data_IF_970612593514
#
_entry.id   IF_970612593514
#
_cell.length_a   1.000
_cell.length_b   1.000
_cell.length_c   1.000
_cell.angle_alpha   90.00
_cell.angle_beta   90.00
_cell.angle_gamma   90.00
#
_symmetry.space_group_name_H-M   'P 1'
#
loop_
_entity.id
_entity.type
_entity.pdbx_description
1 polymer ?
#
# COMPACT_ATOMS: atom_id res chain seq x y z
N UNK A 1 -1.29 -19.54 12.69
CA UNK A 1 -0.89 -18.82 11.94
C UNK A 1 -1.65 -18.80 10.43
N UNK A 2 -2.74 -17.76 10.22
CA UNK A 2 -3.10 -18.29 8.93
C UNK A 2 -2.33 -17.70 8.15
N UNK A 3 -2.34 -18.06 6.96
CA UNK A 3 -1.40 -18.08 5.13
C UNK A 3 -2.64 -17.80 4.18
N UNK A 4 -2.02 -16.40 3.51
CA UNK A 4 -3.35 -16.09 2.59
C UNK A 4 -2.82 -16.88 1.13
N UNK A 5 -3.37 -17.51 0.85
CA UNK A 5 -2.77 -18.17 -0.98
C UNK A 5 -4.17 -17.48 -2.08
N UNK A 6 -5.28 -16.99 -1.52
CA UNK A 6 -5.57 -16.35 -2.63
C UNK A 6 -6.15 -15.08 -2.03
N UNK A 7 -6.66 -13.85 -3.33
CA UNK A 7 -7.15 -13.21 -2.69
C UNK A 7 -8.09 -12.87 -3.62
N UNK A 8 -9.65 -12.66 -3.28
CA UNK A 8 -10.71 -12.07 -4.11
C UNK A 8 -10.32 -11.01 -5.21
N UNK A 9 -11.18 -10.62 -6.08
CA UNK A 9 -10.96 -9.45 -7.06
C UNK A 9 -11.22 -7.99 -6.45
N UNK A 10 -10.83 -7.06 -6.56
CA UNK A 10 -11.04 -5.60 -5.96
C UNK A 10 -10.02 -5.75 -4.55
N UNK A 11 -9.64 -6.78 -4.21
CA UNK A 11 -8.58 -6.67 -2.78
C UNK A 11 -7.72 -6.12 -3.01
N UNK A 12 -7.04 -5.42 -1.60
CA UNK A 12 -5.34 -5.16 -2.07
C UNK A 12 -4.81 -6.29 -1.78
N UNK A 13 -3.64 -6.32 -2.53
CA UNK A 13 -2.58 -8.31 -2.22
C UNK A 13 -2.08 -8.15 -2.26
N UNK A 14 -0.92 -6.39 -2.65
CA UNK A 14 0.33 -6.48 -2.24
C UNK A 14 0.83 -5.11 -1.73
N UNK A 15 2.09 -5.20 -1.57
CA UNK A 15 2.80 -3.68 -1.27
C UNK A 15 4.46 -3.67 -2.38
N UNK A 16 4.93 -2.74 -2.53
CA UNK A 16 5.89 -2.50 -3.52
C UNK A 16 6.85 -1.30 -2.82
N UNK A 17 8.01 -1.23 -2.29
CA UNK A 17 8.75 -0.22 -2.08
C UNK A 17 9.77 -0.25 -3.32
N UNK A 18 9.46 1.08 -3.71
CA UNK A 18 10.03 1.78 -4.81
C UNK A 18 11.98 2.87 -3.92
N UNK A 19 13.09 1.90 -3.98
CA UNK A 19 13.84 2.95 -3.02
C UNK A 19 14.93 3.11 -3.61
N UNK A 20 15.47 4.70 -3.23
CA UNK A 20 17.17 4.75 -3.58
C UNK A 20 18.47 4.28 -2.93
N UNK A 21 17.94 3.14 -2.42
CA UNK A 21 18.64 2.41 -1.38
C UNK A 21 18.48 1.19 -0.56
N UNK A 22 18.52 -0.01 -1.30
CA UNK A 22 17.85 -1.38 -1.17
C UNK A 22 18.75 -1.79 -0.02
N UNK A 23 19.78 -1.77 0.36
CA UNK A 23 20.36 -2.25 1.35
C UNK A 23 19.97 -1.20 2.41
N UNK A 24 19.64 -0.28 2.51
CA UNK A 24 19.32 0.98 3.43
C UNK A 24 17.66 0.54 4.09
N UNK A 25 17.00 0.00 3.00
CA UNK A 25 15.86 -0.02 3.00
C UNK A 25 15.83 -1.54 3.59
N UNK A 26 16.58 -2.56 3.45
CA UNK A 26 16.59 -4.14 4.07
C UNK A 26 17.04 -4.13 5.65
N UNK A 27 18.16 -2.69 6.14
CA UNK A 27 18.74 -2.31 6.82
C UNK A 27 17.49 -2.28 8.13
N UNK A 28 16.35 -1.08 8.04
CA UNK A 28 15.50 0.06 8.35
C UNK A 28 14.14 -1.22 8.61
N UNK A 29 13.76 -1.87 7.39
CA UNK A 29 12.51 -2.70 7.40
C UNK A 29 13.12 -3.90 8.41
N UNK A 30 14.41 -4.92 8.14
CA UNK A 30 14.26 -5.89 9.12
C UNK A 30 14.45 -5.51 10.76
N UNK A 31 14.87 -4.16 10.50
CA UNK A 31 15.28 -4.16 12.40
C UNK A 31 13.99 -3.49 13.16
N UNK A 32 12.75 -2.99 12.22
CA UNK A 32 11.92 -2.13 12.41
C UNK A 32 10.67 -3.43 12.97
N UNK A 33 10.78 -4.15 11.90
CA UNK A 33 9.63 -5.45 11.67
C UNK A 33 9.93 -6.84 11.73
N UNK A 34 11.17 -7.01 11.74
CA UNK A 34 11.98 -8.28 11.59
C UNK A 34 11.81 -8.55 10.87
N UNK A 35 11.47 -7.87 9.50
CA UNK A 35 11.41 -8.87 7.72
C UNK A 35 12.72 -8.91 7.67
N UNK A 36 12.71 -10.41 6.40
CA UNK A 36 13.60 -11.14 6.12
C UNK A 36 13.81 -10.48 4.80
N UNK A 37 15.10 -10.29 4.42
CA UNK A 37 15.16 -10.02 2.70
C UNK A 37 15.87 -11.28 1.54
N UNK A 38 14.89 -11.19 0.84
CA UNK A 38 15.43 -12.21 0.17
C UNK A 38 15.42 -11.65 -1.13
N UNK A 39 17.07 -11.59 -2.43
CA UNK A 39 16.67 -11.18 -3.65
C UNK A 39 16.95 -12.57 -4.79
N UNK A 40 15.40 -11.42 -5.66
CA UNK A 40 15.06 -12.91 -6.82
C UNK A 40 15.40 -11.75 -8.11
N UNK A 41 16.73 -12.43 -8.41
CA UNK A 41 16.93 -12.10 -10.17
C UNK A 41 15.42 -11.87 -11.27
N UNK A 42 15.65 -10.52 -11.62
CA UNK A 42 14.58 -10.59 -13.09
C UNK A 42 14.70 -11.03 -13.78
N UNK A 43 16.25 -11.34 -14.27
CA UNK A 43 16.74 -11.79 -15.62
C UNK A 43 16.66 -10.56 -16.74
N UNK A 44 17.37 -9.52 -15.91
CA UNK A 44 18.09 -8.71 -17.15
C UNK A 44 18.22 -7.58 -16.34
N UNK A 45 17.49 -6.88 -15.65
CA UNK A 45 17.39 -5.89 -14.67
C UNK A 45 17.90 -6.16 -13.28
N UNK A 46 17.82 -4.88 -12.12
CA UNK A 46 18.10 -5.24 -10.60
C UNK A 46 17.06 -6.37 -10.00
N UNK A 47 17.57 -7.04 -9.11
CA UNK A 47 17.31 -7.76 -8.33
C UNK A 47 15.71 -7.21 -7.77
N UNK A 48 14.64 -7.96 -7.50
CA UNK A 48 13.74 -7.92 -7.09
C UNK A 48 14.09 -8.44 -5.45
N UNK A 49 13.63 -7.46 -4.26
CA UNK A 49 14.07 -7.79 -2.90
C UNK A 49 12.18 -7.94 -2.44
N UNK A 50 12.39 -9.69 -2.19
CA UNK A 50 10.92 -9.83 -1.17
C UNK A 50 11.14 -9.97 0.05
N UNK A 51 10.44 -9.08 1.16
CA UNK A 51 10.34 -8.84 2.35
C UNK A 51 9.97 -10.45 3.06
N UNK A 52 9.97 -10.86 4.15
CA UNK A 52 9.25 -12.32 4.89
C UNK A 52 9.39 -12.02 5.84
N UNK A 53 8.65 -12.83 6.50
CA UNK A 53 8.21 -13.34 7.80
C UNK A 53 8.30 -14.88 8.22
N UNK A 54 9.09 -15.70 8.59
CA UNK A 54 8.77 -17.01 8.84
C UNK A 54 8.89 -17.77 7.62
N UNK A 55 9.12 -16.75 6.33
CA UNK A 55 9.22 -17.81 5.11
C UNK A 55 8.29 -17.12 4.21
N UNK A 56 7.41 -16.44 5.05
CA UNK A 56 6.22 -15.76 4.23
C UNK A 56 6.37 -14.24 3.77
N UNK A 57 6.12 -14.56 2.49
CA UNK A 57 5.71 -13.02 1.69
C UNK A 57 5.28 -12.01 1.83
N UNK A 58 5.49 -10.90 3.04
CA UNK A 58 4.69 -9.67 3.34
C UNK A 58 5.03 -8.56 2.44
N UNK A 59 6.25 -8.15 1.81
CA UNK A 59 5.74 -6.99 0.77
C UNK A 59 7.57 -6.59 -0.28
N UNK A 60 7.46 -5.98 -1.37
CA UNK A 60 8.38 -6.27 -2.29
C UNK A 60 9.24 -5.06 -2.11
N UNK A 61 10.32 -4.74 -2.65
CA UNK A 61 11.23 -3.67 -2.84
C UNK A 61 11.81 -3.83 -3.89
N UNK A 62 11.89 -2.65 -4.69
CA UNK A 62 12.84 -2.42 -6.02
C UNK A 62 13.54 -1.48 -5.75
N UNK A 63 14.89 -1.20 -6.52
CA UNK A 63 15.72 -0.21 -6.56
C UNK A 63 14.88 1.04 -7.31
N UNK A 64 14.92 2.16 -7.27
CA UNK A 64 14.80 3.39 -8.37
C UNK A 64 15.37 3.55 -9.63
N UNK A 65 14.71 3.26 -10.73
CA UNK A 65 15.34 3.66 -11.85
C UNK A 65 16.26 5.06 -11.98
N UNK A 66 17.12 4.91 -12.76
CA UNK A 66 17.43 6.07 -13.23
C UNK A 66 16.69 7.15 -13.79
N UNK A 67 15.48 6.84 -14.71
CA UNK A 67 14.74 7.51 -15.16
C UNK A 67 14.02 7.98 -14.01
N UNK A 68 13.60 7.49 -13.25
CA UNK A 68 12.22 7.82 -12.03
C UNK A 68 13.59 8.69 -11.03
N UNK A 69 14.63 8.87 -11.09
CA UNK A 69 15.40 9.96 -10.26
C UNK A 69 15.72 10.55 -10.97
N UNK A 70 15.95 10.97 -12.42
CA UNK A 70 15.97 12.08 -13.20
C UNK A 70 14.32 12.60 -13.11
N UNK A 71 13.05 11.99 -12.89
CA UNK A 71 12.30 12.69 -13.08
C UNK A 71 11.57 13.26 -11.68
N UNK A 72 12.29 12.66 -10.65
CA UNK A 72 12.03 13.19 -8.92
C UNK A 72 11.41 12.35 -8.65
N UNK A 73 10.84 11.44 -9.21
CA UNK A 73 10.11 10.82 -8.08
C UNK A 73 10.70 10.69 -6.84
N UNK A 74 9.62 10.39 -5.76
CA UNK A 74 10.33 10.00 -4.25
C UNK A 74 10.34 8.47 -4.13
N UNK A 75 11.39 8.19 -3.05
CA UNK A 75 10.73 6.59 -2.35
C UNK A 75 9.33 6.65 -2.19
N UNK A 76 8.86 5.41 -2.73
CA UNK A 76 7.38 5.27 -2.73
C UNK A 76 6.73 3.71 -2.19
N UNK A 77 5.63 3.44 -1.24
CA UNK A 77 5.04 2.50 -1.42
C UNK A 77 4.08 2.64 -2.50
N UNK A 78 3.90 1.48 -2.89
CA UNK A 78 2.69 1.48 -3.95
C UNK A 78 2.09 -0.02 -3.85
N UNK A 79 0.69 0.43 -3.42
CA UNK A 79 0.00 -0.81 -3.40
C UNK A 79 -0.99 -0.89 -4.00
N UNK A 80 -1.10 -2.73 -4.46
CA UNK A 80 -1.40 -2.96 -5.64
C UNK A 80 -3.02 -3.74 -5.14
N UNK A 81 -3.71 -3.67 -6.09
CA UNK A 81 -5.36 -4.56 -6.00
C UNK A 81 -5.37 -5.56 -7.05
N UNK A 82 -5.48 -6.35 -6.46
CA UNK A 82 -5.79 -7.87 -7.36
C UNK A 82 -7.01 -7.75 -8.54
N UNK A 83 -6.72 -8.21 -9.56
CA UNK A 83 -7.51 -8.10 -10.58
C UNK A 83 -7.26 -9.07 -11.37
N UNK A 84 -8.89 -10.40 -11.57
CA UNK A 84 -8.83 -11.19 -12.95
C UNK A 84 -8.10 -10.70 -14.08
N UNK A 85 -9.26 -9.66 -14.35
CA UNK A 85 -9.29 -9.00 -15.91
C UNK A 85 -8.28 -7.58 -15.92
N UNK A 86 -7.30 -7.49 -16.53
CA UNK A 86 -6.60 -6.34 -15.93
C UNK A 86 -6.39 -5.57 -16.76
N UNK A 87 -6.38 -6.24 -17.93
CA UNK A 87 -6.62 -5.49 -19.65
C UNK A 87 -7.96 -4.54 -19.26
N UNK A 88 -9.20 -5.37 -18.89
CA UNK A 88 -10.71 -4.42 -19.23
C UNK A 88 -10.53 -3.55 -18.22
N UNK A 89 -10.01 -3.96 -16.73
CA UNK A 89 -9.59 -2.65 -15.74
C UNK A 89 -8.55 -1.55 -16.23
N UNK A 90 -7.44 -1.75 -16.39
CA UNK A 90 -6.54 -0.64 -17.16
C UNK A 90 -7.70 0.19 -18.67
N UNK A 91 -8.51 -0.32 -19.28
CA UNK A 91 -9.00 0.03 -19.85
C UNK A 91 -10.11 0.93 -19.23
N UNK A 92 -11.18 0.74 -18.28
CA UNK A 92 -12.19 1.07 -17.49
C UNK A 92 -11.47 2.58 -16.88
N UNK A 93 -10.36 2.29 -16.24
CA UNK A 93 -9.31 3.31 -15.50
C UNK A 93 -9.29 4.35 -16.56
N UNK A 94 -8.66 4.59 -18.07
CA UNK A 94 -8.61 5.20 -18.62
C UNK A 94 -10.13 5.42 -18.76
N UNK A 95 -11.26 5.26 -19.15
CA UNK A 95 -12.62 5.77 -19.51
C UNK A 95 -12.80 6.47 -18.09
N UNK A 96 -12.30 6.36 -16.75
CA UNK A 96 -13.42 6.84 -15.92
C UNK A 96 -11.98 8.39 -15.76
N UNK A 97 -10.88 8.58 -16.51
CA UNK A 97 -10.23 9.72 -16.59
C UNK A 97 -8.66 9.46 -15.53
N UNK A 98 -8.37 8.21 -15.44
CA UNK A 98 -7.04 7.81 -14.74
C UNK A 98 -6.21 7.77 -15.83
N UNK A 99 -5.06 7.60 -15.89
CA UNK A 99 -3.76 7.48 -16.38
C UNK A 99 -2.74 6.44 -16.16
N UNK A 100 -3.22 5.71 -17.18
CA UNK A 100 -2.25 4.23 -17.45
C UNK A 100 -0.65 4.56 -18.02
N UNK A 101 -0.07 4.76 -16.91
CA UNK A 101 1.42 4.89 -17.21
C UNK A 101 2.52 3.76 -17.26
N UNK A 102 2.16 2.77 -16.56
CA UNK A 102 2.12 1.26 -17.21
C UNK A 102 1.33 0.44 -17.46
N UNK A 103 1.32 0.15 -18.81
CA UNK A 103 0.05 -0.62 -19.40
C UNK A 103 0.72 -2.35 -19.12
N UNK A 104 -0.87 -3.01 -19.08
CA UNK A 104 -0.87 -4.65 -18.20
C UNK A 104 0.67 -5.22 -19.46
N UNK A 105 1.37 -5.78 -18.43
CA UNK A 105 2.46 -6.22 -18.47
C UNK A 105 2.69 -7.70 -17.84
N UNK A 106 3.36 -8.85 -18.49
CA UNK A 106 3.62 -9.38 -17.37
C UNK A 106 5.01 -9.34 -16.69
N UNK A 107 5.16 -10.13 -15.47
CA UNK A 107 6.26 -10.30 -14.56
C UNK A 107 6.18 -11.76 -14.46
N UNK A 108 7.11 -11.81 -15.24
CA UNK A 108 8.05 -13.71 -15.31
C UNK A 108 6.21 -14.33 -15.05
N UNK A 109 6.64 -15.65 -14.63
CA UNK A 109 5.60 -16.72 -14.21
C UNK A 109 4.32 -16.04 -13.29
N UNK A 110 4.95 -15.28 -12.65
CA UNK A 110 4.57 -14.50 -11.13
C UNK A 110 2.96 -14.15 -11.35
N UNK A 111 3.24 -13.21 -12.26
CA UNK A 111 1.53 -12.75 -12.79
C UNK A 111 1.56 -11.35 -13.79
N UNK A 112 0.39 -10.88 -13.53
CA UNK A 112 0.59 -9.74 -14.83
C UNK A 112 0.48 -8.25 -13.71
N UNK A 113 0.96 -6.96 -14.04
CA UNK A 113 0.91 -5.84 -13.26
C UNK A 113 0.58 -5.04 -14.33
N UNK A 114 -0.13 -3.63 -13.78
CA UNK A 114 -0.29 -2.11 -14.28
C UNK A 114 0.25 -1.50 -13.26
N UNK A 115 0.43 0.09 -13.79
CA UNK A 115 0.34 0.93 -12.98
C UNK A 115 -0.31 2.20 -13.39
N UNK A 116 -0.95 2.75 -12.51
CA UNK A 116 -2.51 3.61 -12.89
C UNK A 116 -2.26 4.37 -12.13
N UNK A 117 -2.87 5.62 -12.09
CA UNK A 117 -2.48 7.09 -10.94
C UNK A 117 -4.39 7.28 -11.77
N UNK A 118 -5.35 7.77 -10.86
CA UNK A 118 -6.63 7.62 -10.57
C UNK A 118 -6.86 9.49 -10.81
N UNK A 119 -7.93 9.87 -11.15
CA UNK A 119 -8.07 11.79 -11.56
C UNK A 119 -7.86 12.14 -10.57
N UNK A 120 -7.38 12.01 -9.61
CA UNK A 120 -7.38 12.81 -8.25
C UNK A 120 -5.72 12.80 -8.31
N UNK A 121 -4.70 11.95 -8.78
CA UNK A 121 -3.38 12.07 -8.77
C UNK A 121 -2.43 11.13 -7.80
N UNK A 122 -3.84 9.81 -7.61
CA UNK A 122 -3.03 8.70 -6.54
C UNK A 122 -2.69 7.69 -7.34
N UNK A 123 -1.67 7.61 -7.43
CA UNK A 123 -0.92 5.77 -7.93
C UNK A 123 -1.09 4.96 -7.35
N UNK A 124 -1.08 3.84 -8.13
CA UNK A 124 -1.70 2.47 -7.52
C UNK A 124 -1.07 2.09 -8.50
N UNK A 125 -1.13 0.24 -8.00
CA UNK A 125 -1.24 -1.21 -8.80
C UNK A 125 -2.15 -1.79 -9.06
N UNK A 126 -2.16 -2.54 -10.21
CA UNK A 126 -3.25 -3.89 -10.64
C UNK A 126 -2.08 -4.86 -10.62
N UNK A 127 -2.99 -5.65 -9.98
CA UNK A 127 -2.39 -7.30 -10.11
C UNK A 127 -3.15 -8.54 -10.42
N UNK A 128 -2.46 -9.43 -11.79
CA UNK A 128 -3.78 -10.27 -12.08
C UNK A 128 -2.37 -11.47 -11.43
N UNK A 129 -2.59 -12.48 -10.61
CA UNK A 129 -1.97 -13.67 -9.89
C UNK A 129 -1.78 -14.47 -11.00
N UNK A 130 -0.47 -15.19 -11.53
CA UNK A 130 -0.41 -16.50 -11.87
C UNK A 130 0.31 -17.15 -10.41
N UNK A 131 1.96 -17.16 -10.73
CA UNK A 131 2.61 -18.46 -9.59
C UNK A 131 2.39 -17.59 -8.45
N UNK A 132 1.90 -15.64 -8.08
CA UNK A 132 2.49 -15.24 -7.23
C UNK A 132 0.85 -14.42 -6.97
N UNK A 133 0.43 -15.13 -5.29
CA UNK A 133 -0.73 -14.18 -5.31
C UNK A 133 -0.98 -13.24 -4.81
N UNK A 134 0.46 -12.63 -4.10
CA UNK A 134 0.36 -11.52 -3.05
C UNK A 134 0.91 -11.80 -1.97
N UNK A 135 0.78 -10.87 -0.90
CA UNK A 135 1.32 -11.18 0.66
C UNK A 135 0.52 -12.40 1.35
N UNK A 136 1.17 -13.48 1.44
CA UNK A 136 0.79 -14.50 2.38
C UNK A 136 0.54 -13.78 3.63
N UNK A 137 0.88 -13.18 4.33
CA UNK A 137 0.52 -12.96 5.74
C UNK A 137 0.16 -11.22 5.52
N UNK A 138 -1.10 -11.23 6.44
CA UNK A 138 -1.69 -9.63 6.69
C UNK A 138 -2.15 -9.09 7.64
N UNK A 139 -3.27 -8.01 8.15
CA UNK A 139 -3.84 -7.80 9.20
C UNK A 139 -3.55 -8.87 10.64
N UNK A 140 -2.13 -8.68 10.80
CA UNK A 140 -1.38 -9.14 12.47
C UNK A 140 -0.04 -8.52 12.24
N UNK A 141 0.62 -8.34 13.23
CA UNK A 141 1.42 -7.50 13.83
C UNK A 141 2.91 -7.60 12.44
N UNK A 142 3.45 -6.44 12.34
CA UNK A 142 4.39 -6.27 11.51
C UNK A 142 4.23 -6.53 10.00
N UNK A 143 2.79 -6.53 9.38
CA UNK A 143 2.41 -6.60 8.12
C UNK A 143 1.19 -5.75 7.55
N UNK A 144 1.25 -5.72 6.44
CA UNK A 144 0.17 -4.79 5.47
C UNK A 144 -1.23 -4.92 6.63
N UNK A 145 -1.80 -4.15 7.32
CA UNK A 145 -3.30 -4.10 7.59
C UNK A 145 -4.54 -3.19 6.94
N UNK A 146 -3.85 -1.73 6.57
CA UNK A 146 -5.18 -1.21 5.75
C UNK A 146 -4.14 -0.56 4.70
N UNK A 147 -5.06 0.13 3.77
CA UNK A 147 -4.77 1.06 3.10
C UNK A 147 -5.97 2.32 2.72
N UNK A 148 -5.45 3.94 2.79
CA UNK A 148 -6.06 4.88 2.69
C UNK A 148 -5.86 5.56 1.66
N UNK A 149 -6.47 5.54 0.84
CA UNK A 149 -6.51 7.52 -0.17
C UNK A 149 -7.18 8.15 0.79
N UNK A 150 -5.71 9.52 0.38
CA UNK A 150 -5.38 10.47 0.81
C UNK A 150 -5.78 11.23 -0.49
N UNK A 151 -7.30 12.18 -0.42
CA UNK A 151 -7.03 13.18 -1.60
C UNK A 151 -7.92 14.19 -1.74
N UNK A 152 -7.71 15.32 -2.21
CA UNK A 152 -8.63 16.47 -1.88
C UNK A 152 -9.61 16.69 -2.88
N UNK A 153 -10.39 15.52 -3.64
CA UNK A 153 -11.60 15.58 -4.42
C UNK A 153 -12.08 13.66 -3.94
N UNK A 154 -12.67 13.63 -3.01
CA UNK A 154 -13.16 12.72 -2.69
C UNK A 154 -13.96 12.14 -4.13
N UNK A 155 -15.11 13.11 -4.21
CA UNK A 155 -15.92 12.36 -5.08
C UNK A 155 -15.59 11.82 -6.38
N UNK A 156 -14.66 12.60 -7.09
CA UNK A 156 -14.15 12.17 -8.02
C UNK A 156 -13.61 10.37 -7.55
N UNK A 157 -13.06 10.37 -6.67
CA UNK A 157 -12.30 9.40 -6.37
C UNK A 157 -13.46 8.30 -6.18
N UNK A 158 -14.43 8.25 -5.48
CA UNK A 158 -15.85 7.61 -5.55
C UNK A 158 -15.91 6.73 -6.72
N UNK A 159 -16.03 8.26 -7.61
CA UNK A 159 -16.67 7.63 -8.68
C UNK A 159 -15.88 6.42 -9.93
N UNK A 160 -14.46 6.93 -9.84
CA UNK A 160 -13.24 5.97 -10.40
C UNK A 160 -13.25 4.79 -9.81
N UNK A 161 -13.37 4.88 -8.70
CA UNK A 161 -13.12 3.13 -8.04
C UNK A 161 -13.83 2.55 -8.07
N UNK A 162 -15.67 3.31 -7.78
CA UNK A 162 -16.61 2.28 -7.78
C UNK A 162 -16.56 1.70 -9.60
N UNK A 163 -15.94 2.70 -10.85
CA UNK A 163 -16.25 2.02 -12.22
C UNK A 163 -15.25 0.99 -12.57
N UNK A 164 -14.14 1.17 -11.84
CA UNK A 164 -12.94 0.03 -12.13
C UNK A 164 -12.79 -0.81 -11.61
N UNK A 165 -13.40 -0.92 -10.14
CA UNK A 165 -13.42 -2.08 -9.20
C UNK A 165 -14.50 -2.58 -8.83
N UNK A 166 -15.63 -2.05 -9.54
CA UNK A 166 -17.09 -2.14 -8.24
C UNK A 166 -17.39 -2.24 -6.93
N UNK A 167 -16.10 -1.34 -6.51
CA UNK A 167 -16.76 -1.32 -5.07
C UNK A 167 -17.60 -0.19 -4.58
N UNK A 168 -18.05 -0.65 -3.24
CA UNK A 168 -18.62 -0.01 -2.63
C UNK A 168 -18.39 0.96 -1.58
N UNK A 169 -19.36 1.77 -1.71
CA UNK A 169 -18.94 2.81 -1.03
C UNK A 169 -19.50 3.41 0.44
N UNK A 170 -18.94 3.56 1.44
CA UNK A 170 -19.79 3.71 2.66
C UNK A 170 -19.54 5.26 3.34
N UNK A 171 -19.93 6.03 4.28
CA UNK A 171 -19.68 7.60 4.91
C UNK A 171 -19.89 7.06 6.57
N UNK A 172 -18.63 7.13 7.56
CA UNK A 172 -19.14 7.46 8.76
C UNK A 172 -19.27 8.05 8.88
N UNK A 173 -20.50 7.31 9.89
CA UNK A 173 -21.73 8.47 10.68
C UNK A 173 -21.15 9.21 12.13
N UNK A 174 -19.96 10.04 11.79
CA UNK A 174 -18.90 10.49 12.86
C UNK A 174 -18.31 12.31 12.68
N UNK A 175 -19.38 12.57 11.39
CA UNK A 175 -19.15 13.80 10.99
C UNK A 175 -17.27 13.76 10.58
N UNK A 176 -16.37 12.83 10.51
CA UNK A 176 -15.33 13.24 10.07
C UNK A 176 -14.97 13.02 8.52
N UNK A 177 -16.38 13.06 7.77
CA UNK A 177 -15.92 12.52 6.03
C UNK A 177 -15.20 11.41 5.55
N UNK A 178 -14.92 10.55 6.73
CA UNK A 178 -14.53 9.29 6.17
C UNK A 178 -15.14 8.59 5.46
N UNK A 179 -14.42 7.77 4.38
CA UNK A 179 -15.28 7.07 3.60
C UNK A 179 -14.49 5.45 3.39
N UNK A 180 -15.56 4.23 3.84
CA UNK A 180 -14.78 3.34 3.50
C UNK A 180 -15.12 2.47 2.25
N UNK A 181 -14.55 1.81 1.74
CA UNK A 181 -14.68 0.92 0.58
C UNK A 181 -14.54 -0.39 0.52
N UNK A 182 -15.84 -1.06 0.05
CA UNK A 182 -15.97 -2.74 0.16
C UNK A 182 -15.60 -3.38 -1.13
N UNK A 183 -14.99 -4.26 -1.44
CA UNK A 183 -14.58 -5.36 -2.08
C UNK A 183 -15.67 -6.27 -2.36
N UNK A 184 -17.39 -6.45 -2.74
CA UNK A 184 -18.12 -7.27 -2.41
C UNK A 184 -18.76 -6.88 -1.03
N UNK A 185 -18.53 -7.55 -0.07
CA UNK A 185 -19.48 -7.39 1.30
C UNK A 185 -17.81 -6.83 2.31
N UNK A 186 -16.96 -7.00 1.79
CA UNK A 186 -15.47 -6.94 2.25
C UNK A 186 -15.17 -5.87 2.61
N UNK A 187 -15.30 -4.38 3.38
CA UNK A 187 -14.27 -3.58 3.71
C UNK A 187 -13.36 -4.07 3.66
N UNK A 188 -11.80 -3.16 2.94
CA UNK A 188 -10.69 -3.32 2.04
C UNK A 188 -9.98 -2.21 2.74
N UNK A 189 -10.57 -0.92 2.39
CA UNK A 189 -9.79 0.39 2.52
C UNK A 189 -10.90 1.35 3.16
N UNK A 190 -9.74 2.68 3.10
CA UNK A 190 -10.05 3.47 3.27
C UNK A 190 -9.76 4.76 2.42
N UNK A 191 -10.25 5.91 3.01
CA UNK A 191 -10.37 7.11 2.35
C UNK A 191 -10.39 8.18 3.25
N UNK A 192 -9.56 9.26 3.23
CA UNK A 192 -9.40 10.32 4.55
C UNK A 192 -9.38 11.92 3.64
N UNK A 193 -10.47 12.73 3.33
CA UNK A 193 -10.52 13.81 3.17
C UNK A 193 -9.72 14.87 3.33
N UNK A 194 -8.16 15.23 2.08
CA UNK A 194 -7.00 16.36 2.13
C UNK A 194 -8.13 17.35 2.96
N UNK A 195 -8.49 17.87 4.02
CA UNK A 195 -8.36 19.23 3.86
C UNK A 195 -7.03 20.94 3.82
N UNK A 196 -7.88 21.79 4.33
CA UNK A 196 -6.72 23.31 4.21
C UNK A 196 -6.12 22.69 5.38
N UNK A 197 -6.03 21.79 6.17
CA UNK A 197 -4.83 21.68 7.02
C UNK A 197 -3.71 21.03 6.58
N UNK A 198 -3.82 19.84 5.26
CA UNK A 198 -2.55 19.44 4.81
C UNK A 198 -1.95 20.63 3.66
N UNK A 199 -0.40 20.19 4.14
CA UNK A 199 0.09 20.97 3.51
C UNK A 199 -0.13 20.77 1.50
N UNK A 200 -0.10 22.05 0.65
CA UNK A 200 -0.49 21.54 -0.46
C UNK A 200 0.37 20.90 -1.73
N UNK A 201 1.81 21.05 -0.77
CA UNK A 201 2.69 20.24 -1.48
C UNK A 201 2.18 18.69 -1.69
N UNK A 202 1.47 17.76 -0.44
CA UNK A 202 1.69 16.83 -0.50
C UNK A 202 0.66 16.56 -1.48
N UNK A 203 0.57 15.76 -2.42
CA UNK A 203 -0.10 15.02 -3.55
C UNK A 203 -1.20 14.22 -3.12
N UNK A 204 -2.31 13.82 -3.86
CA UNK A 204 -2.86 12.78 -3.40
C UNK A 204 -2.32 11.33 -3.46
N UNK A 205 -2.84 10.67 -2.73
CA UNK A 205 -1.38 9.11 -2.72
C UNK A 205 -2.46 7.96 -2.10
N UNK A 206 -2.21 7.01 -2.09
CA UNK A 206 -2.51 5.51 -1.46
C UNK A 206 -1.54 5.45 0.32
N UNK A 207 -2.14 5.97 1.04
CA UNK A 207 -0.99 5.40 2.39
C UNK A 207 -1.04 3.90 2.76
N UNK A 208 -0.51 3.22 3.39
CA UNK A 208 0.14 1.97 3.46
C UNK A 208 0.27 2.31 4.86
N UNK A 209 -0.76 1.36 5.42
CA UNK A 209 -0.47 1.05 7.01
C UNK A 209 -0.25 -0.12 7.45
N UNK A 210 0.99 -0.44 8.20
CA UNK A 210 1.51 -1.42 8.71
C UNK A 210 1.30 -1.30 10.16
N UNK A 211 0.52 -2.99 10.58
CA UNK A 211 -0.03 -3.48 11.95
C UNK A 211 1.52 -3.62 12.71
N UNK A 212 1.07 -2.40 14.10
CA UNK A 212 2.24 -2.47 15.29
C UNK A 212 1.45 -2.89 16.77
N UNK A 213 2.27 -3.97 17.48
CA UNK A 213 1.75 -4.13 18.55
C UNK A 213 1.79 -3.06 19.61
N UNK A 214 2.83 -2.20 19.68
CA UNK A 214 2.97 -1.26 20.47
C UNK A 214 3.23 0.07 19.53
N UNK A 215 2.77 1.40 19.20
CA UNK A 215 3.16 2.40 18.71
C UNK A 215 4.19 3.48 19.37
N UNK A 216 4.12 3.24 20.67
CA UNK A 216 5.42 4.20 21.39
C UNK A 216 6.70 3.67 21.06
N UNK A 217 6.68 2.22 21.28
CA UNK A 217 7.93 1.09 21.28
C UNK A 217 8.44 1.98 19.41
N UNK A 218 7.13 1.55 18.73
CA UNK A 218 7.96 1.40 17.19
C UNK A 218 8.26 3.16 16.97
N UNK A 219 8.01 3.65 17.22
CA UNK A 219 7.97 5.63 17.16
C UNK A 219 9.94 5.64 17.28
N UNK A 220 9.93 4.80 18.80
CA UNK A 220 11.25 5.00 19.37
C UNK A 220 12.56 4.22 18.01
N UNK A 221 11.96 2.90 18.11
CA UNK A 221 12.48 2.45 16.92
C UNK A 221 13.05 3.02 16.00
N UNK A 222 11.55 3.28 15.54
CA UNK A 222 12.01 4.68 13.88
C UNK A 222 12.95 5.23 14.14
N UNK A 223 12.99 6.17 14.99
CA UNK A 223 14.40 6.76 15.56
C UNK A 223 15.92 6.53 15.47
N UNK A 224 15.61 5.07 16.54
CA UNK A 224 17.57 4.51 16.14
C UNK A 224 17.49 3.92 14.91
N UNK A 225 16.74 3.61 14.17
CA UNK A 225 17.13 2.95 12.90
C UNK A 225 17.31 4.38 12.05
N UNK A 226 17.37 5.77 12.31
CA UNK A 226 17.69 6.83 10.99
C UNK A 226 16.08 7.21 10.06
N UNK A 227 14.83 6.68 10.81
CA UNK A 227 13.93 7.08 10.16
C UNK A 227 13.26 8.55 11.31
N UNK A 228 11.76 8.61 10.87
CA UNK A 228 11.33 9.79 11.47
C UNK A 228 10.14 9.93 11.44
N UNK A 229 9.60 10.07 12.62
CA UNK A 229 8.43 10.39 12.76
C UNK A 229 7.51 11.56 12.47
N UNK A 230 6.58 11.85 11.53
CA UNK A 230 6.11 13.04 10.93
C UNK A 230 4.99 13.36 11.60
N UNK A 231 3.91 12.59 12.25
CA UNK A 231 2.93 12.89 12.99
C UNK A 231 2.81 11.69 14.11
N UNK A 232 2.57 11.86 15.15
CA UNK A 232 2.05 10.91 16.36
C UNK A 232 3.09 11.48 17.47
N UNK A 233 2.84 9.78 18.35
CA UNK A 233 1.66 9.35 18.69
C UNK A 233 0.55 10.04 18.75
N UNK A 234 -0.56 9.70 17.76
CA UNK A 234 -2.17 10.49 17.95
C UNK A 234 -3.28 9.14 17.96
N UNK A 235 -4.18 9.74 18.13
CA UNK A 235 -5.69 8.85 18.88
C UNK A 235 -6.57 8.75 16.91
N UNK A 236 -6.75 7.71 16.95
CA UNK A 236 -7.42 7.38 15.31
C UNK A 236 -9.24 6.96 16.19
N UNK A 237 -9.22 7.90 17.35
CA UNK A 237 -10.89 7.07 17.84
C UNK A 237 -10.69 5.97 18.53
N UNK A 238 -11.58 4.82 18.69
CA UNK A 238 -11.68 3.77 19.18
C UNK A 238 -11.29 2.84 18.05
N UNK A 239 -10.53 3.25 17.21
CA UNK A 239 -10.10 2.18 16.27
C UNK A 239 -8.60 1.80 16.67
N UNK A 240 -7.61 3.06 17.11
CA UNK A 240 -6.56 2.88 17.83
C UNK A 240 -5.47 3.93 18.03
N UNK A 241 -4.03 3.79 17.62
CA UNK A 241 -3.52 4.85 17.82
C UNK A 241 -2.32 4.84 16.40
N UNK A 242 -1.79 5.53 15.88
CA UNK A 242 -0.85 5.76 14.66
C UNK A 242 0.52 6.26 15.05
N UNK A 243 1.43 6.62 14.27
CA UNK A 243 2.35 7.29 13.45
C UNK A 243 2.48 7.21 11.95
N UNK A 244 2.66 8.48 11.73
CA UNK A 244 3.44 8.49 10.08
C UNK A 244 4.62 8.29 10.16
N UNK A 245 5.20 7.94 9.72
CA UNK A 245 6.88 7.15 9.16
C UNK A 245 7.15 7.98 8.34
N UNK A 246 8.08 8.54 8.27
CA UNK A 246 9.47 8.33 6.86
C UNK A 246 10.82 7.69 7.11
N UNK A 247 11.15 6.25 6.73
CA UNK A 247 12.06 6.08 6.06
C UNK A 247 12.88 6.50 6.07
N UNK A 248 14.73 5.96 6.34
CA UNK A 248 15.69 6.47 5.78
C UNK A 248 16.27 7.47 4.47
N UNK A 249 15.30 6.62 3.62
CA UNK A 249 15.40 6.90 2.00
C UNK A 249 14.35 7.93 1.61
N UNK A 250 13.18 8.51 2.49
CA UNK A 250 12.07 9.13 1.91
C UNK A 250 10.86 8.53 1.83
N UNK A 251 10.24 7.06 1.67
CA UNK A 251 9.57 6.67 1.78
C UNK A 251 8.77 6.79 3.48
N UNK A 252 7.27 7.21 2.68
CA UNK A 252 6.20 7.32 3.84
C UNK A 252 4.82 5.99 4.07
N UNK A 253 5.24 5.77 5.12
CA UNK A 253 3.79 5.08 5.65
C UNK A 253 3.45 5.19 6.82
N UNK A 254 2.21 4.43 7.15
CA UNK A 254 1.54 4.06 8.39
C UNK A 254 2.00 3.36 9.58
N UNK A 255 2.14 3.28 10.81
CA UNK A 255 2.11 2.55 11.79
C UNK A 255 0.96 2.34 12.46
N UNK A 256 0.01 1.53 12.72
CA UNK A 256 -0.79 1.51 13.24
C UNK A 256 -1.24 0.50 14.67
N UNK A 257 -1.50 0.77 15.96
CA UNK A 257 -1.98 -0.04 17.06
C UNK A 257 -3.48 -0.29 16.89
N UNK A 258 -3.66 -1.01 16.23
CA UNK A 258 -5.40 -1.30 16.62
C UNK A 258 -5.93 -1.72 18.11
N UNK A 259 -7.07 -1.06 18.47
CA UNK A 259 -7.66 -1.38 19.53
C UNK A 259 -8.73 -2.78 19.60
N UNK A 260 -8.58 -3.69 18.59
CA UNK A 260 -9.14 -4.56 18.33
C UNK A 260 -8.88 -6.08 17.70
N UNK A 261 -9.81 -6.75 17.13
CA UNK A 261 -9.38 -7.98 16.66
C UNK A 261 -9.61 -7.32 14.71
N UNK A 262 -8.41 -6.99 13.91
CA UNK A 262 -8.49 -6.74 12.52
C UNK A 262 -9.84 -7.97 11.99
N UNK A 263 -10.26 -7.70 10.99
CA UNK A 263 -10.90 -8.52 9.84
C UNK A 263 -10.37 -9.44 9.27
N UNK A 264 -10.85 -10.86 9.54
CA UNK A 264 -9.85 -12.40 9.04
C UNK A 264 -9.35 -11.52 7.23
N UNK A 265 -7.92 -11.95 7.47
CA UNK A 265 -7.63 -12.16 6.24
C UNK A 265 -8.12 -12.31 4.66
N UNK A 266 -7.90 -12.05 4.05
CA UNK A 266 -8.68 -12.29 2.52
C UNK A 266 -8.63 -13.68 2.39
N UNK A 267 -9.84 -14.55 1.91
CA UNK A 267 -9.43 -16.08 1.75
C UNK A 267 -9.65 -17.05 2.56
N UNK A 268 -10.19 -16.40 3.56
CA UNK A 268 -10.46 -17.40 4.95
C UNK A 268 -12.07 -17.27 4.89
#
# INVERSE_FOLDING_TARGET
MHVVTKYPDGVFNWIDLTTTDIAGAKAFYGGLFGWQADDMPTGGGPDYTMFKIDGHAVAGATPMSDDMRAMGVPPVWVSYVKIDDIDGAAARAAEAGGVVFMPPMDVLDSGRMALVQDPTGAAFGMWSPRAFPGAALVNRPNTLAWNELQTRDLPAARAFYRHVFGWKDSEMDDGSGYVTFAAGDRMQCGSLPMNEMWDASIPANWAVYFMVEDVDATAARVAELGGAVLVGPNSAGEMGRFIVVRDPQGAVFTAMQFNGPMDPPPGY
#
